data_IF_251877679951
#
_entry.id   IF_251877679951
#
_cell.length_a   1.000
_cell.length_b   1.000
_cell.length_c   1.000
_cell.angle_alpha   90.00
_cell.angle_beta   90.00
_cell.angle_gamma   90.00
#
_symmetry.space_group_name_H-M   'P 1'
#
loop_
_entity.id
_entity.type
_entity.pdbx_description
1 polymer ?
#
# COMPACT_ATOMS: atom_id res chain seq x y z
N UNK A 1 -2.42 7.39 18.82
CA UNK A 1 -2.56 6.66 17.72
C UNK A 1 -1.75 7.57 16.51
N UNK A 2 -1.42 6.75 15.19
CA UNK A 2 -0.91 7.22 14.25
C UNK A 2 -2.27 7.52 12.90
N UNK A 3 -2.10 8.63 12.63
CA UNK A 3 -2.62 8.72 10.97
C UNK A 3 -1.23 8.53 9.97
N UNK A 4 -1.58 7.57 9.43
CA UNK A 4 -0.44 7.16 8.37
C UNK A 4 -0.71 7.26 6.77
N UNK A 5 -0.42 7.97 5.76
CA UNK A 5 -0.90 8.52 4.89
C UNK A 5 0.65 7.84 4.10
N UNK A 6 -0.13 7.01 2.81
CA UNK A 6 1.00 6.57 1.73
C UNK A 6 0.82 6.73 0.57
N UNK A 7 1.51 7.34 -0.01
CA UNK A 7 1.81 8.01 -1.21
C UNK A 7 2.85 7.71 -2.50
N UNK A 8 1.86 6.67 -3.45
CA UNK A 8 2.91 6.47 -4.60
C UNK A 8 2.62 7.66 -5.64
N UNK A 9 3.93 7.31 -6.50
CA UNK A 9 3.98 7.77 -8.08
C UNK A 9 2.18 7.78 -8.74
N UNK A 10 2.05 6.67 -8.73
CA UNK A 10 0.48 6.58 -9.91
C UNK A 10 -0.40 6.02 -8.76
N UNK A 11 -0.70 5.69 -8.42
CA UNK A 11 -1.84 5.97 -6.93
C UNK A 11 -2.62 7.04 -6.40
N UNK A 12 -3.44 7.37 -6.28
CA UNK A 12 -3.86 8.00 -4.93
C UNK A 12 -3.57 8.32 -3.90
N UNK A 13 -2.98 9.32 -3.14
CA UNK A 13 -2.73 8.75 -1.29
C UNK A 13 -3.91 8.51 -1.46
N UNK A 14 -3.71 7.43 0.08
CA UNK A 14 -4.40 6.73 0.97
C UNK A 14 -3.99 7.49 2.48
N UNK A 15 -5.04 7.80 2.90
CA UNK A 15 -4.57 7.56 5.05
C UNK A 15 -5.68 6.41 5.54
N UNK A 16 -4.32 6.33 6.61
CA UNK A 16 -4.73 5.11 7.39
C UNK A 16 -4.72 5.48 8.84
N UNK A 17 -5.26 4.73 9.90
CA UNK A 17 -5.25 5.44 11.41
C UNK A 17 -5.10 4.01 11.79
N UNK A 18 -3.95 4.23 12.68
CA UNK A 18 -3.16 2.95 13.33
C UNK A 18 -3.04 3.31 14.78
N UNK A 19 -4.19 2.45 15.47
CA UNK A 19 -4.02 2.23 16.97
C UNK A 19 -2.56 2.27 17.54
N UNK A 20 -2.49 0.71 17.22
CA UNK A 20 -1.25 0.04 17.78
C UNK A 20 -0.08 -0.14 16.77
N UNK A 21 1.09 0.16 17.12
CA UNK A 21 2.61 -0.32 16.72
C UNK A 21 1.84 -1.70 15.49
N UNK A 22 1.24 -2.56 15.75
CA UNK A 22 1.38 -3.77 14.83
C UNK A 22 0.52 -3.62 13.80
N UNK A 23 -0.47 -2.02 13.79
CA UNK A 23 -1.55 -1.91 12.94
C UNK A 23 -0.53 -1.13 11.63
N UNK A 24 -0.15 -0.27 12.36
CA UNK A 24 1.39 0.64 11.46
C UNK A 24 2.39 -0.12 10.82
N UNK A 25 2.80 -1.06 11.64
CA UNK A 25 3.91 -1.90 11.07
C UNK A 25 2.69 -2.85 10.31
N UNK A 26 1.72 -3.47 9.84
CA UNK A 26 0.75 -4.03 9.15
C UNK A 26 0.65 -3.20 7.92
N UNK A 27 0.29 -1.74 8.00
CA UNK A 27 0.28 -1.14 6.50
C UNK A 27 1.49 -0.69 5.97
N UNK A 28 2.55 -0.67 6.33
CA UNK A 28 3.75 -0.60 6.10
C UNK A 28 4.16 -1.73 5.11
N UNK A 29 4.15 -2.68 5.74
CA UNK A 29 4.05 -4.51 5.63
C UNK A 29 3.43 -4.61 4.44
N UNK A 30 2.21 -4.43 4.22
CA UNK A 30 1.11 -4.49 3.29
C UNK A 30 1.87 -3.74 1.89
N UNK A 31 1.84 -3.11 1.78
CA UNK A 31 2.78 -1.79 0.54
C UNK A 31 3.78 -2.44 0.26
N UNK A 32 5.25 -2.76 1.29
CA UNK A 32 6.01 -3.69 0.60
C UNK A 32 6.26 -4.89 -0.05
N UNK A 33 4.77 -5.48 0.77
CA UNK A 33 5.04 -6.84 -0.02
C UNK A 33 4.09 -6.99 -1.70
N UNK A 34 3.41 -6.45 -1.52
CA UNK A 34 2.61 -5.51 -2.73
C UNK A 34 3.52 -5.34 -4.15
N UNK A 35 4.90 -4.04 -4.29
CA UNK A 35 6.06 -4.05 -4.33
C UNK A 35 6.89 -5.51 -4.47
N UNK A 36 6.72 -6.74 -4.00
CA UNK A 36 7.68 -7.42 -4.86
C UNK A 36 8.45 -7.40 -3.53
N UNK A 37 8.71 -7.04 -2.93
CA UNK A 37 9.86 -7.16 -1.57
C UNK A 37 9.85 -8.74 -0.76
N UNK A 38 10.84 -9.68 -1.36
CA UNK A 38 10.46 -11.03 -0.84
C UNK A 38 10.84 -10.99 0.96
N UNK A 39 9.84 -10.94 1.91
CA UNK A 39 10.06 -11.14 3.49
C UNK A 39 10.43 -12.45 3.54
N UNK A 40 11.68 -12.99 3.52
CA UNK A 40 12.48 -14.31 4.21
C UNK A 40 13.06 -14.02 5.26
N UNK A 41 13.37 -15.38 6.00
CA UNK A 41 13.61 -15.12 7.29
C UNK A 41 15.43 -15.81 6.76
N UNK A 42 15.50 -15.53 5.35
CA UNK A 42 17.08 -15.85 4.75
C UNK A 42 17.53 -14.81 4.05
N UNK A 43 16.42 -14.06 3.77
CA UNK A 43 17.16 -13.26 2.81
C UNK A 43 16.57 -11.90 2.95
N UNK A 44 16.51 -11.20 4.21
CA UNK A 44 16.98 -9.52 4.50
C UNK A 44 15.00 -8.94 4.31
N UNK A 45 15.23 -7.72 5.20
CA UNK A 45 13.89 -6.70 5.64
C UNK A 45 13.45 -6.91 6.75
N UNK A 46 12.56 -8.55 7.38
CA UNK A 46 11.72 -8.57 8.30
C UNK A 46 12.29 -8.12 9.46
N UNK A 47 13.74 -8.20 9.88
CA UNK A 47 14.29 -7.46 10.67
C UNK A 47 14.35 -6.26 11.41
N UNK A 48 14.89 -5.90 9.67
CA UNK A 48 15.69 -4.37 9.54
C UNK A 48 14.23 -3.43 9.45
N UNK A 49 12.87 -3.80 8.82
CA UNK A 49 11.96 -3.26 8.89
C UNK A 49 11.01 -2.97 10.28
N UNK A 50 11.36 -3.60 10.45
CA UNK A 50 10.99 -3.73 12.18
C UNK A 50 11.47 -2.65 12.99
N UNK A 51 13.05 -2.72 13.01
CA UNK A 51 13.77 -1.25 13.13
C UNK A 51 13.23 0.12 12.31
N UNK A 52 13.38 -0.19 10.81
CA UNK A 52 12.82 1.42 10.51
C UNK A 52 11.12 1.86 11.05
N UNK A 53 10.26 1.01 10.55
CA UNK A 53 8.72 0.91 11.55
C UNK A 53 9.22 2.15 13.10
N UNK A 54 10.03 0.92 13.63
CA UNK A 54 10.16 1.53 15.15
C UNK A 54 11.02 2.95 15.29
N UNK A 55 11.86 2.75 14.15
CA UNK A 55 12.64 4.26 14.31
C UNK A 55 11.42 5.32 13.64
N UNK A 56 11.02 5.04 12.57
CA UNK A 56 9.64 5.95 11.89
C UNK A 56 8.39 6.50 13.07
N UNK A 57 8.33 5.53 14.10
CA UNK A 57 7.16 5.69 14.94
C UNK A 57 7.90 6.53 16.18
N UNK A 58 8.89 6.18 16.21
CA UNK A 58 10.39 7.27 17.45
C UNK A 58 10.10 8.18 17.21
N UNK A 59 10.65 8.71 15.19
CA UNK A 59 10.49 10.24 14.69
C UNK A 59 9.34 10.76 15.06
N UNK A 60 8.09 10.28 14.52
CA UNK A 60 6.99 10.76 14.85
C UNK A 60 6.58 11.66 16.04
N UNK A 61 6.97 10.77 16.91
CA UNK A 61 6.25 10.91 18.31
C UNK A 61 7.49 11.91 18.96
N UNK A 62 8.58 12.35 18.64
CA UNK A 62 9.39 13.33 19.24
C UNK A 62 9.53 14.58 18.44
N UNK A 63 9.27 14.02 16.77
CA UNK A 63 9.53 15.45 15.62
C UNK A 63 7.80 15.79 15.97
N UNK A 64 6.51 15.29 15.77
CA UNK A 64 5.55 15.45 15.30
C UNK A 64 5.12 15.04 14.13
N UNK A 65 6.20 14.41 13.35
CA UNK A 65 5.49 13.57 12.23
C UNK A 65 7.23 13.08 11.71
N UNK A 66 6.78 11.90 11.59
CA UNK A 66 8.03 10.73 10.77
C UNK A 66 7.76 10.66 9.66
N UNK A 67 8.80 10.40 8.74
CA UNK A 67 8.70 9.86 6.77
C UNK A 67 9.55 8.92 6.34
N UNK A 68 8.76 7.80 6.44
CA UNK A 68 9.66 6.37 5.56
C UNK A 68 10.04 6.35 4.15
N UNK A 69 10.90 6.42 3.48
CA UNK A 69 10.66 6.06 1.92
C UNK A 69 10.74 4.11 2.00
N UNK A 70 9.86 3.43 1.51
CA UNK A 70 9.30 2.05 1.20
C UNK A 70 9.20 1.89 -0.73
N UNK A 71 10.34 1.17 -1.20
CA UNK A 71 10.71 1.43 -2.36
C UNK A 71 9.86 2.82 -2.89
N UNK A 72 9.08 2.52 -4.14
CA UNK A 72 8.43 3.43 -4.19
C UNK A 72 7.21 4.37 -3.49
N UNK A 73 7.09 3.85 -2.42
CA UNK A 73 6.06 4.91 -1.28
C UNK A 73 7.12 5.46 -0.47
N UNK A 74 6.18 6.66 0.00
CA UNK A 74 6.44 7.69 0.72
C UNK A 74 5.46 7.30 1.59
N UNK A 75 5.60 7.11 2.91
CA UNK A 75 4.78 6.75 4.12
C UNK A 75 5.17 7.84 5.17
N UNK A 76 4.32 8.70 5.58
CA UNK A 76 4.24 9.76 6.36
C UNK A 76 3.58 9.11 7.91
N UNK A 77 3.77 9.52 8.91
CA UNK A 77 3.23 9.01 9.71
C UNK A 77 3.39 10.43 10.84
N UNK A 78 1.64 11.05 11.54
CA UNK A 78 1.53 12.19 12.10
C UNK A 78 1.27 11.24 13.64
N UNK A 79 1.89 11.03 14.94
CA UNK A 79 1.08 10.93 16.27
C UNK A 79 0.33 11.93 16.27
N UNK A 80 -1.22 10.62 16.48
CA UNK A 80 -2.77 11.87 17.01
C UNK A 80 -2.55 11.52 18.26
N UNK A 81 -3.15 12.32 19.29
CA UNK A 81 -3.45 12.46 20.04
C UNK A 81 -5.04 11.53 20.81
N UNK A 82 -4.94 10.69 21.47
CA UNK A 82 -6.18 10.29 21.97
C UNK A 82 -6.14 8.49 21.53
N UNK A 83 -7.41 7.80 21.97
CA UNK A 83 -7.35 6.62 21.83
C UNK A 83 -8.44 6.38 20.48
N UNK A 84 -8.62 4.57 19.73
CA UNK A 84 -9.54 4.21 18.84
C UNK A 84 -11.10 4.72 19.41
N UNK A 85 -11.46 5.22 20.57
CA UNK A 85 -12.78 5.10 21.51
C UNK A 85 -12.70 6.90 21.25
N UNK A 86 -11.98 7.67 21.34
CA UNK A 86 -12.20 9.47 20.97
C UNK A 86 -12.94 9.56 19.61
N UNK A 87 -13.51 10.88 20.36
CA UNK A 87 -14.00 11.38 18.95
C UNK A 87 -13.27 12.67 18.59
N UNK A 88 -13.80 12.86 16.77
CA UNK A 88 -13.23 13.69 16.21
C UNK A 88 -14.11 15.08 16.36
N UNK A 89 -13.24 16.27 16.63
CA UNK A 89 -14.30 18.11 16.77
C UNK A 89 -13.87 18.22 18.11
N UNK A 90 -13.03 17.74 19.12
CA UNK A 90 -12.93 17.95 20.80
C UNK A 90 -11.36 18.23 20.61
N UNK A 91 -11.14 19.26 19.89
CA UNK A 91 -9.04 20.10 20.11
C UNK A 91 -9.21 20.88 21.83
N UNK A 92 -8.52 19.90 22.36
CA UNK A 92 -8.15 20.21 24.42
C UNK A 92 -8.60 19.61 25.04
N UNK A 93 -9.51 19.00 24.61
CA UNK A 93 -10.98 18.38 26.18
C UNK A 93 -10.03 16.78 26.46
N UNK A 94 -8.95 16.31 25.84
CA UNK A 94 -8.53 15.10 25.91
C UNK A 94 -8.03 14.59 27.60
N UNK A 95 -8.12 15.21 28.04
CA UNK A 95 -7.72 14.94 29.93
C UNK A 95 -8.96 14.95 30.62
N UNK A 96 -9.98 14.73 30.42
CA UNK A 96 -10.88 14.14 30.96
C UNK A 96 -11.67 12.72 30.81
N UNK A 97 -10.61 11.57 31.14
CA UNK A 97 -10.10 10.34 31.61
C UNK A 97 -9.93 10.04 32.45
N UNK A 98 -9.98 10.41 33.69
CA UNK A 98 -10.71 9.36 35.19
C UNK A 98 -11.98 10.34 35.72
N UNK A 99 -12.74 11.07 33.97
CA UNK A 99 -14.30 11.62 34.13
C UNK A 99 -14.12 12.01 33.00
N UNK A 100 -14.91 11.42 32.10
CA UNK A 100 -15.64 12.35 30.90
C UNK A 100 -15.86 13.43 31.04
N UNK A 101 -16.31 14.26 29.83
CA UNK A 101 -17.24 15.36 29.60
C UNK A 101 -18.39 14.28 29.36
N UNK A 102 -19.53 15.34 30.48
CA UNK A 102 -20.39 14.60 30.95
C UNK A 102 -21.45 14.59 29.71
N UNK A 103 -21.44 14.98 28.50
CA UNK A 103 -22.13 14.90 27.25
C UNK A 103 -21.21 15.20 26.40
N UNK A 104 -21.08 14.00 25.14
CA UNK A 104 -20.91 14.44 23.43
C UNK A 104 -21.98 14.72 23.48
N UNK A 105 -22.20 15.81 22.63
CA UNK A 105 -23.57 16.81 21.85
C UNK A 105 -24.35 16.38 20.90
N UNK A 106 -23.07 14.95 20.29
CA UNK A 106 -23.52 13.92 19.17
C UNK A 106 -22.93 15.19 17.55
N UNK A 107 -22.37 15.99 17.90
CA UNK A 107 -21.37 16.84 16.64
C UNK A 107 -19.71 15.59 16.65
N UNK A 108 -19.37 15.47 17.64
CA UNK A 108 -18.71 14.22 17.33
C UNK A 108 -18.59 13.32 16.18
N UNK A 109 -17.63 12.96 15.11
CA UNK A 109 -17.32 12.31 14.77
C UNK A 109 -16.75 10.94 15.17
N UNK A 110 -17.48 9.78 14.81
CA UNK A 110 -16.36 8.23 15.54
C UNK A 110 -14.86 8.66 14.55
N UNK A 111 -14.07 8.37 15.53
CA UNK A 111 -12.50 8.64 14.42
C UNK A 111 -12.49 7.35 13.57
N UNK A 112 -11.76 7.45 12.32
CA UNK A 112 -11.51 6.18 11.21
C UNK A 112 -10.38 5.05 12.38
N UNK A 113 -11.23 3.70 12.36
CA UNK A 113 -10.41 3.05 12.50
C UNK A 113 -8.98 2.30 11.15
N UNK A 114 -8.44 0.96 11.91
CA UNK A 114 -7.68 1.11 10.87
C UNK A 114 -9.06 0.00 10.28
N UNK A 115 -9.13 0.84 8.71
CA UNK A 115 -9.66 -0.02 7.30
C UNK A 115 -8.61 -1.22 6.86
N UNK A 116 -8.73 -2.34 7.48
CA UNK A 116 -7.76 -3.80 6.65
C UNK A 116 -8.43 -3.85 5.21
N UNK A 117 -9.25 -3.38 5.20
CA UNK A 117 -10.00 -3.94 3.71
C UNK A 117 -9.29 -2.25 2.68
N UNK A 118 -9.64 -1.32 2.90
CA UNK A 118 -8.90 -0.49 2.26
C UNK A 118 -6.94 -1.07 2.18
N UNK A 119 -6.70 -1.44 2.95
CA UNK A 119 -5.64 -1.61 2.79
C UNK A 119 -5.18 -3.02 1.70
N UNK A 120 -6.00 -4.02 1.91
CA UNK A 120 -6.11 -4.78 0.64
C UNK A 120 -6.54 -4.63 -0.56
N UNK A 121 -7.15 -3.70 -0.92
CA UNK A 121 -7.60 -2.21 -2.01
C UNK A 121 -6.38 -1.62 -2.84
N UNK A 122 -5.74 -1.63 -1.53
CA UNK A 122 -4.48 -0.41 -2.05
C UNK A 122 -3.40 -1.60 -2.60
N UNK A 123 -2.97 -2.69 -1.96
CA UNK A 123 -2.07 -3.66 -2.31
C UNK A 123 -2.65 -4.40 -3.54
N UNK A 124 -4.03 -4.79 -3.78
CA UNK A 124 -3.99 -5.37 -5.06
C UNK A 124 -4.15 -3.98 -6.41
N UNK A 125 -4.86 -2.85 -5.95
CA UNK A 125 -4.00 -1.23 -6.68
C UNK A 125 -2.69 -1.82 -7.57
N UNK A 126 -1.90 -2.20 -6.38
CA UNK A 126 -0.13 -1.89 -6.74
C UNK A 126 -0.13 -2.73 -7.84
N UNK A 127 -0.44 -4.40 -7.70
CA UNK A 127 0.19 -5.58 -8.08
C UNK A 127 -1.03 -5.18 -9.48
N UNK A 128 -1.95 -4.24 -9.64
CA UNK A 128 -2.65 -4.29 -10.98
C UNK A 128 -1.87 -3.42 -12.10
N UNK A 129 -1.14 -2.07 -11.14
CA UNK A 129 -0.31 -0.87 -12.14
C UNK A 129 0.76 -1.53 -12.03
N UNK A 130 1.28 -2.76 -11.15
CA UNK A 130 2.80 -3.18 -11.64
C UNK A 130 2.69 -3.75 -13.37
N UNK A 131 1.48 -4.98 -12.95
CA UNK A 131 1.16 -5.41 -13.96
C UNK A 131 0.73 -4.80 -15.30
N UNK A 132 0.14 -3.38 -15.22
CA UNK A 132 -0.15 -2.68 -16.70
C UNK A 132 0.64 -2.51 -16.98
N UNK A 133 1.93 -1.76 -16.50
CA UNK A 133 3.35 -1.01 -17.08
C UNK A 133 4.12 -1.94 -17.20
N UNK A 134 4.46 -3.61 -16.86
CA UNK A 134 5.11 -4.57 -17.76
C UNK A 134 4.20 -4.49 -18.77
N UNK A 135 2.78 -4.22 -19.80
CA UNK A 135 2.42 -4.51 -20.39
C UNK A 135 1.60 -5.80 -20.34
N UNK A 136 1.07 -6.21 -19.20
CA UNK A 136 0.47 -7.17 -18.69
C UNK A 136 -1.12 -6.88 -18.40
N UNK A 137 -2.07 -7.41 -17.92
CA UNK A 137 -3.28 -6.71 -17.54
C UNK A 137 -3.66 -6.97 -15.66
N UNK A 138 -3.65 -5.81 -15.21
CA UNK A 138 -4.02 -6.15 -14.02
C UNK A 138 -5.27 -6.68 -13.39
N UNK A 139 -6.24 -6.17 -13.90
CA UNK A 139 -7.69 -6.52 -13.84
C UNK A 139 -7.67 -7.96 -14.24
N UNK A 140 -6.97 -8.68 -14.51
CA UNK A 140 -7.22 -10.47 -15.08
C UNK A 140 -5.88 -10.83 -14.42
N UNK A 141 -5.09 -10.58 -13.42
CA UNK A 141 -3.91 -10.62 -13.55
C UNK A 141 -2.61 -11.73 -14.27
N UNK A 142 -2.93 -11.02 -15.81
CA UNK A 142 -2.10 -11.25 -17.00
C UNK A 142 -0.91 -10.72 -16.58
N UNK A 143 0.42 -11.72 -16.91
CA UNK A 143 1.79 -11.05 -17.26
C UNK A 143 1.72 -10.62 -18.87
N UNK A 144 2.46 -9.77 -19.52
CA UNK A 144 2.72 -9.74 -20.45
C UNK A 144 2.93 -10.60 -21.61
N UNK A 145 3.79 -11.80 -20.80
CA UNK A 145 3.87 -12.40 -21.68
C UNK A 145 2.87 -13.91 -21.76
N UNK A 146 1.70 -13.77 -21.19
CA UNK A 146 0.46 -14.44 -20.82
C UNK A 146 -0.54 -13.66 -21.99
N UNK A 147 -0.15 -12.53 -22.44
CA UNK A 147 -0.95 -11.92 -23.12
C UNK A 147 -1.19 -12.76 -24.57
N UNK A 148 -2.32 -12.09 -25.13
CA UNK A 148 -2.45 -12.90 -26.23
C UNK A 148 -1.43 -12.64 -27.21
N UNK A 149 -0.68 -13.30 -28.17
CA UNK A 149 0.46 -12.80 -28.95
C UNK A 149 -0.35 -12.19 -30.09
N UNK A 150 -1.32 -12.39 -30.90
CA UNK A 150 -2.03 -11.86 -32.07
C UNK A 150 -2.50 -10.62 -31.83
N UNK A 151 -3.65 -10.43 -30.53
CA UNK A 151 -3.86 -8.94 -30.18
C UNK A 151 -3.28 -8.20 -29.24
N UNK A 152 -2.31 -8.90 -28.82
CA UNK A 152 -1.93 -8.12 -27.30
C UNK A 152 -3.05 -7.92 -26.08
N UNK A 153 -4.34 -8.64 -26.24
CA UNK A 153 -5.75 -8.26 -25.30
C UNK A 153 -5.27 -9.26 -24.26
N UNK A 154 -6.20 -9.32 -23.29
CA UNK A 154 -6.29 -10.11 -21.99
C UNK A 154 -8.08 -11.18 -21.76
N UNK A 155 -8.10 -12.09 -20.96
CA UNK A 155 -9.21 -12.47 -21.06
C UNK A 155 -10.50 -11.83 -20.54
N UNK A 156 -10.38 -10.24 -19.94
CA UNK A 156 -11.02 -9.55 -19.65
C UNK A 156 -11.61 -8.63 -21.53
N UNK A 157 -11.13 -8.82 -22.17
CA UNK A 157 -11.76 -8.92 -23.95
C UNK A 157 -11.86 -10.01 -24.52
N UNK A 158 -12.40 -10.26 -25.16
CA UNK A 158 -13.35 -11.63 -25.86
C UNK A 158 -12.25 -11.26 -27.00
N UNK A 159 -11.49 -12.71 -27.21
CA UNK A 159 -10.59 -12.64 -28.52
C UNK A 159 -10.81 -14.31 -29.19
N UNK A 160 -12.49 -15.12 -28.72
CA UNK A 160 -12.28 -16.10 -29.73
C UNK A 160 -12.17 -16.27 -31.13
N UNK A 161 -11.57 -14.85 -31.89
CA UNK A 161 -11.30 -14.85 -32.99
C UNK A 161 -9.70 -14.74 -33.64
N UNK A 162 -8.86 -14.78 -32.35
CA UNK A 162 -7.36 -15.13 -31.94
C UNK A 162 -6.52 -16.11 -32.68
N UNK A 163 -5.97 -16.31 -33.66
CA UNK A 163 -5.45 -17.84 -33.76
C UNK A 163 -4.15 -17.99 -32.91
N UNK A 164 -4.12 -18.47 -31.98
CA UNK A 164 -2.94 -18.95 -31.32
C UNK A 164 -1.93 -19.42 -32.30
N UNK A 165 -0.63 -18.40 -32.25
CA UNK A 165 0.53 -19.24 -32.87
C UNK A 165 0.84 -20.94 -32.83
N UNK A 166 1.46 -21.52 -33.61
CA UNK A 166 2.40 -23.04 -33.15
C UNK A 166 2.94 -22.94 -31.88
N UNK A 167 3.01 -23.72 -30.90
CA UNK A 167 3.37 -23.90 -30.67
C UNK A 167 5.74 -24.06 -30.49
N UNK A 168 5.88 -23.98 -31.74
CA UNK A 168 7.48 -24.24 -31.49
C UNK A 168 7.99 -23.05 -32.28
N UNK A 169 7.76 -21.25 -32.02
CA UNK A 169 8.07 -20.24 -32.09
C UNK A 169 8.75 -19.69 -30.90
N UNK A 170 9.60 -20.66 -29.88
CA UNK A 170 10.89 -19.64 -28.86
C UNK A 170 11.74 -18.86 -30.11
N UNK A 171 10.96 -17.69 -30.78
CA UNK A 171 12.19 -16.77 -31.41
C UNK A 171 12.21 -15.80 -29.82
N UNK A 172 13.86 -16.37 -30.06
CA UNK A 172 14.91 -15.84 -29.60
C UNK A 172 14.87 -14.55 -29.67
N UNK A 173 13.86 -13.02 -29.37
CA UNK A 173 13.89 -11.78 -29.46
C UNK A 173 15.82 -11.63 -29.29
N UNK A 174 16.60 -11.35 -30.27
CA UNK A 174 17.30 -10.49 -30.45
C UNK A 174 17.58 -9.16 -30.30
N UNK A 175 18.27 -8.41 -29.31
CA UNK A 175 17.94 -7.01 -29.35
C UNK A 175 18.70 -6.38 -30.84
N UNK A 176 17.78 -5.47 -31.12
CA UNK A 176 18.40 -4.66 -32.39
C UNK A 176 19.90 -4.54 -31.89
N UNK A 177 20.71 -4.44 -32.72
CA UNK A 177 21.77 -4.07 -32.73
C UNK A 177 22.16 -2.32 -32.37
N UNK A 178 22.77 -1.68 -31.50
CA UNK A 178 22.99 -0.30 -31.61
C UNK A 178 23.53 0.36 -32.92
N UNK A 179 23.38 1.28 -33.26
CA UNK A 179 24.05 1.96 -34.35
C UNK A 179 24.85 3.28 -33.47
N UNK A 180 26.17 2.98 -33.24
CA UNK A 180 27.07 4.23 -33.02
C UNK A 180 27.43 4.86 -34.34
#
# INVERSE_FOLDING_TARGET
MYAVTLAHPHLDERRFFCGTPGELRDAVWGVARAQGSPITSEGGYDREMIYEVGDLRSRADTEGTGTLQVLDFTVTVDPIAGTEYDCEGHEGEDIALLGNPATCDGSCRPRPRFDRAALVDLTTALDDAELDESGGCGACGLEAGQMCVACGCCNCDRHDTCVRPPEDTSATVEAPPSTD
#
